data_IF_447560208250
#
_entry.id   IF_447560208250
#
_cell.length_a   1.000
_cell.length_b   1.000
_cell.length_c   1.000
_cell.angle_alpha   90.00
_cell.angle_beta   90.00
_cell.angle_gamma   90.00
#
_symmetry.space_group_name_H-M   'P 1'
#
loop_
_entity.id
_entity.type
_entity.pdbx_description
1 polymer ?
#
# COMPACT_ATOMS: atom_id res chain seq x y z
N UNK A 1 25.14 -13.81 1.66
CA UNK A 1 24.81 -13.61 3.39
C UNK A 1 23.93 -12.79 3.34
N UNK A 2 22.79 -13.44 3.92
CA UNK A 2 21.94 -12.61 4.29
C UNK A 2 21.91 -12.01 5.48
N UNK A 3 22.43 -9.86 5.59
CA UNK A 3 22.67 -9.52 6.57
C UNK A 3 21.38 -8.82 7.05
N UNK A 4 21.31 -9.45 8.40
CA UNK A 4 20.23 -9.51 8.85
C UNK A 4 20.34 -7.85 9.59
N UNK A 5 19.28 -7.17 8.67
CA UNK A 5 18.99 -5.65 9.12
C UNK A 5 19.15 -5.28 10.43
N UNK A 6 19.70 -4.19 10.83
CA UNK A 6 19.28 -4.08 12.02
C UNK A 6 18.01 -3.45 12.52
N UNK A 7 17.88 -4.50 13.97
CA UNK A 7 16.67 -4.83 14.54
C UNK A 7 15.94 -3.71 14.88
N UNK A 8 16.60 -2.96 15.05
CA UNK A 8 15.55 -1.29 15.56
C UNK A 8 14.47 -0.46 14.38
N UNK A 9 15.41 -1.14 13.13
CA UNK A 9 14.65 -0.82 11.93
C UNK A 9 13.34 -1.37 11.81
N UNK A 10 12.79 -2.69 12.13
CA UNK A 10 11.83 -3.13 12.05
C UNK A 10 10.93 -2.14 13.25
N UNK A 11 11.54 -1.77 14.45
CA UNK A 11 10.37 -0.68 15.08
C UNK A 11 10.10 0.37 14.98
N UNK A 12 10.96 0.54 13.64
CA UNK A 12 10.39 2.27 13.40
C UNK A 12 8.39 2.06 12.97
N UNK A 13 7.92 3.21 13.48
CA UNK A 13 6.57 2.87 13.46
C UNK A 13 6.19 2.95 12.00
N UNK A 14 6.62 4.16 10.94
CA UNK A 14 6.22 3.95 9.84
C UNK A 14 6.62 2.44 8.93
N UNK A 15 7.64 1.23 9.33
CA UNK A 15 7.73 0.49 8.57
C UNK A 15 6.49 -0.33 9.12
N UNK A 16 6.41 -0.90 10.43
CA UNK A 16 5.13 -1.75 11.29
C UNK A 16 3.85 -0.80 10.54
N UNK A 17 3.86 0.02 10.37
CA UNK A 17 2.40 0.72 10.13
C UNK A 17 2.31 0.09 8.13
N UNK A 18 3.41 0.05 7.57
CA UNK A 18 3.55 -0.39 6.14
C UNK A 18 3.30 -2.02 5.96
N UNK A 19 3.48 -2.53 7.18
CA UNK A 19 2.74 -3.91 7.04
C UNK A 19 1.76 -3.95 7.82
N UNK A 20 1.24 -3.34 8.17
CA UNK A 20 -0.29 -3.43 8.72
C UNK A 20 -1.12 -2.90 7.50
N UNK A 21 -0.97 -2.10 6.79
CA UNK A 21 -1.16 -1.81 5.44
C UNK A 21 -1.20 -2.82 4.46
N UNK A 22 -0.18 -3.12 4.30
CA UNK A 22 0.22 -4.56 3.67
C UNK A 22 -1.08 -5.79 3.86
N UNK A 23 -0.95 -6.24 4.95
CA UNK A 23 -2.02 -7.17 5.77
C UNK A 23 -3.54 -6.54 5.18
N UNK A 24 -3.51 -5.25 5.20
CA UNK A 24 -5.14 -5.33 5.12
C UNK A 24 -5.55 -5.15 3.70
N UNK A 25 -4.41 -4.56 3.06
CA UNK A 25 -4.31 -4.53 1.63
C UNK A 25 -4.73 -5.91 1.20
N UNK A 26 -4.48 -6.95 1.27
CA UNK A 26 -4.29 -8.25 0.82
C UNK A 26 -5.56 -9.16 1.41
N UNK A 27 -6.18 -8.01 2.21
CA UNK A 27 -7.48 -9.18 2.98
C UNK A 27 -8.67 -8.70 2.24
N UNK A 28 -8.78 -7.02 1.55
CA UNK A 28 -9.68 -6.28 1.05
C UNK A 28 -9.09 -6.81 -0.40
N UNK A 29 -8.11 -6.99 -1.19
CA UNK A 29 -8.16 -7.57 -2.42
C UNK A 29 -8.50 -8.64 -2.52
N UNK A 30 -8.45 -9.94 -1.55
CA UNK A 30 -9.10 -11.68 -1.50
C UNK A 30 -10.77 -10.85 -1.57
N UNK A 31 -11.27 -9.97 -1.11
CA UNK A 31 -12.67 -9.71 -0.67
C UNK A 31 -13.16 -9.15 -2.61
N UNK A 32 -12.51 -7.87 -2.61
CA UNK A 32 -12.91 -7.39 -3.63
C UNK A 32 -12.97 -8.53 -4.90
N UNK A 33 -11.49 -9.32 -5.03
CA UNK A 33 -11.61 -10.33 -6.10
C UNK A 33 -12.65 -11.73 -6.13
N UNK A 34 -13.43 -11.58 -5.34
CA UNK A 34 -14.63 -12.77 -5.13
C UNK A 34 -15.76 -11.50 -6.12
N UNK A 35 -15.93 -10.46 -5.96
CA UNK A 35 -16.98 -9.37 -6.39
C UNK A 35 -16.41 -9.33 -7.44
N UNK A 36 -15.81 -8.66 -7.89
CA UNK A 36 -15.35 -8.51 -8.96
C UNK A 36 -14.82 -9.44 -10.09
N UNK A 37 -14.65 -11.13 -9.74
CA UNK A 37 -14.24 -11.94 -11.24
C UNK A 37 -15.38 -12.56 -11.79
N UNK A 38 -16.74 -12.00 -11.36
CA UNK A 38 -17.87 -12.69 -12.53
C UNK A 38 -17.53 -11.63 -13.75
N UNK A 39 -17.68 -12.45 -15.13
CA UNK A 39 -17.91 -11.82 -16.37
C UNK A 39 -19.27 -11.25 -15.85
N UNK A 40 -19.02 -9.99 -17.50
CA UNK A 40 -20.30 -9.01 -17.35
C UNK A 40 -21.01 -10.28 -18.51
N UNK A 41 -22.37 -10.11 -18.39
CA UNK A 41 -23.74 -10.66 -19.76
C UNK A 41 -22.67 -10.52 -21.03
N UNK A 42 -22.06 -9.27 -21.44
CA UNK A 42 -21.20 -9.48 -22.74
C UNK A 42 -20.06 -10.49 -22.79
N UNK A 43 -19.38 -11.19 -21.63
CA UNK A 43 -18.57 -11.85 -21.34
C UNK A 43 -17.05 -11.20 -21.50
N UNK A 44 -17.01 -10.08 -21.12
CA UNK A 44 -16.21 -8.97 -20.56
C UNK A 44 -15.78 -9.26 -19.18
N UNK A 45 -14.64 -8.68 -18.45
CA UNK A 45 -14.38 -8.97 -17.23
C UNK A 45 -14.63 -7.48 -16.98
N UNK A 46 -14.50 -7.71 -15.65
CA UNK A 46 -14.55 -6.09 -14.71
C UNK A 46 -13.09 -5.13 -15.25
N UNK A 47 -12.83 -4.75 -15.62
CA UNK A 47 -11.70 -4.15 -15.64
C UNK A 47 -10.99 -3.53 -14.12
N UNK A 48 -11.70 -3.06 -13.56
CA UNK A 48 -11.66 -2.77 -11.79
C UNK A 48 -10.78 -4.26 -11.00
N UNK A 49 -11.29 -5.28 -11.60
CA UNK A 49 -10.18 -6.36 -11.01
C UNK A 49 -9.21 -6.11 -10.80
N UNK A 50 -8.06 -5.47 -11.40
CA UNK A 50 -6.66 -5.18 -11.86
C UNK A 50 -6.64 -4.00 -10.88
N UNK A 51 -7.26 -3.20 -10.29
CA UNK A 51 -7.15 -2.27 -8.72
C UNK A 51 -7.06 -3.08 -7.72
N UNK A 52 -7.53 -4.10 -7.38
CA UNK A 52 -7.60 -4.82 -6.88
C UNK A 52 -5.82 -5.79 -6.34
N UNK A 53 -5.05 -5.93 -7.60
CA UNK A 53 -4.00 -6.24 -7.32
C UNK A 53 -2.93 -4.98 -7.73
N UNK A 54 -3.07 -4.21 -7.88
CA UNK A 54 -2.58 -2.82 -7.75
C UNK A 54 -2.35 -2.51 -6.07
N UNK A 55 -3.21 -2.34 -5.59
CA UNK A 55 -3.25 -2.43 -3.97
C UNK A 55 -2.37 -3.14 -3.50
N UNK A 56 -2.09 -4.64 -3.33
CA UNK A 56 -1.44 -5.40 -3.19
C UNK A 56 0.23 -4.90 -3.48
N UNK A 57 0.07 -5.16 -4.77
CA UNK A 57 1.82 -4.75 -5.24
C UNK A 57 2.20 -3.39 -4.76
N UNK A 58 1.62 -2.19 -4.48
CA UNK A 58 1.70 -0.75 -3.88
C UNK A 58 2.29 -1.01 -2.62
N UNK A 59 1.39 -1.72 -1.77
CA UNK A 59 1.53 -2.14 -0.47
C UNK A 59 2.71 -2.77 -0.16
N UNK A 60 3.18 -3.94 -0.73
CA UNK A 60 4.13 -4.66 -0.63
C UNK A 60 5.67 -4.16 -0.80
N UNK A 61 5.37 -3.26 -1.55
CA UNK A 61 6.16 -2.31 -1.89
C UNK A 61 6.91 -1.08 -0.86
N UNK A 62 5.81 -0.62 -0.25
CA UNK A 62 6.24 0.15 0.96
C UNK A 62 7.63 0.10 2.21
N UNK A 63 7.35 -1.34 2.28
CA UNK A 63 8.00 -1.56 3.38
C UNK A 63 9.79 -1.85 2.97
N UNK A 64 10.46 -2.56 1.72
CA UNK A 64 11.27 -2.34 1.33
C UNK A 64 11.83 -0.97 0.84
N UNK A 65 11.40 0.06 0.24
CA UNK A 65 11.53 1.08 0.06
C UNK A 65 11.98 2.03 1.52
N UNK A 66 10.99 1.38 2.61
CA UNK A 66 11.38 2.36 3.56
C UNK A 66 12.63 1.98 4.35
N UNK A 67 12.81 0.26 3.92
CA UNK A 67 14.28 -0.13 4.53
C UNK A 67 15.19 0.12 3.41
N UNK A 68 15.41 0.29 2.23
CA UNK A 68 16.36 0.89 1.54
C UNK A 68 16.76 2.25 1.89
N UNK A 69 15.44 2.95 2.06
CA UNK A 69 15.88 4.64 2.53
C UNK A 69 16.90 4.31 3.31
N UNK A 70 16.58 3.92 4.56
CA UNK A 70 17.16 3.88 6.14
C UNK A 70 18.42 3.16 6.31
N UNK A 71 18.72 2.03 5.12
CA UNK A 71 20.17 1.56 4.73
C UNK A 71 21.30 2.37 3.59
N UNK A 72 20.66 3.21 3.07
CA UNK A 72 21.27 3.68 1.96
C UNK A 72 21.81 5.42 2.38
N UNK A 73 22.92 5.61 3.15
CA UNK A 73 23.31 6.75 2.68
C UNK A 73 22.74 7.77 1.33
N UNK A 74 23.52 7.53 0.34
CA UNK A 74 23.80 8.22 -1.17
C UNK A 74 22.19 8.23 -1.47
N UNK A 75 20.99 6.98 -1.24
CA UNK A 75 20.02 7.10 -2.12
C UNK A 75 18.74 7.10 -1.08
N UNK A 76 19.14 7.50 -0.23
CA UNK A 76 17.70 7.70 1.08
C UNK A 76 16.25 8.32 0.26
N UNK A 77 17.19 9.50 0.19
CA UNK A 77 15.90 10.58 -0.25
C UNK A 77 15.15 10.06 -1.92
N UNK A 78 16.25 9.34 -2.81
CA UNK A 78 15.32 8.63 -3.57
C UNK A 78 14.20 7.79 -3.40
N UNK A 79 14.44 6.84 -2.63
CA UNK A 79 13.83 5.89 -1.74
C UNK A 79 12.63 6.54 -0.77
N UNK A 80 12.67 7.46 -0.08
CA UNK A 80 11.87 8.00 0.61
C UNK A 80 10.93 8.88 -0.54
N UNK A 81 11.14 9.38 -1.35
CA UNK A 81 9.98 9.98 -2.76
C UNK A 81 9.71 8.73 -3.18
N UNK A 82 10.14 7.48 -3.45
CA UNK A 82 9.27 6.68 -3.62
C UNK A 82 8.42 6.21 -2.69
N UNK A 83 8.60 6.34 -1.77
CA UNK A 83 7.76 5.55 -0.61
C UNK A 83 6.34 7.01 -1.19
N UNK A 84 6.71 8.31 -0.71
CA UNK A 84 5.73 9.17 -1.26
C UNK A 84 4.93 8.94 -2.62
N UNK A 85 5.31 8.52 -3.35
CA UNK A 85 5.27 8.19 -4.81
C UNK A 85 4.10 7.32 -4.64
N UNK A 86 4.59 6.03 -3.67
CA UNK A 86 3.49 4.38 -3.71
C UNK A 86 2.27 4.93 -2.66
N UNK A 87 2.61 5.82 -2.06
CA UNK A 87 1.69 6.35 -0.91
C UNK A 87 0.33 6.62 -1.42
N UNK A 88 0.86 7.98 -2.49
CA UNK A 88 -0.33 8.92 -3.10
C UNK A 88 -0.79 7.70 -4.39
N UNK A 89 -0.11 6.75 -5.12
CA UNK A 89 -0.76 5.86 -6.02
C UNK A 89 -1.74 4.81 -5.40
N UNK A 90 -1.43 4.63 -3.86
CA UNK A 90 -2.21 3.76 -2.94
C UNK A 90 -3.68 4.80 -2.94
N UNK A 91 -3.78 5.89 -2.63
CA UNK A 91 -4.71 7.04 -2.36
C UNK A 91 -5.55 6.97 -3.26
N UNK A 92 -5.10 6.99 -4.61
CA UNK A 92 -5.35 7.64 -5.71
C UNK A 92 -6.50 5.89 -6.57
N UNK A 93 -5.52 4.86 -6.37
CA UNK A 93 -6.18 3.33 -6.43
C UNK A 93 -7.58 3.31 -5.53
N UNK A 94 -7.20 3.74 -3.95
CA UNK A 94 -8.31 3.20 -3.43
C UNK A 94 -9.60 4.42 -4.03
N UNK A 95 -9.57 5.51 -4.06
CA UNK A 95 -10.90 6.61 -4.90
C UNK A 95 -11.33 6.22 -5.63
N UNK A 96 -10.80 5.38 -6.31
CA UNK A 96 -11.41 4.94 -8.33
C UNK A 96 -11.73 3.82 -7.49
N UNK A 97 -11.63 2.63 -6.42
CA UNK A 97 -11.90 1.64 -5.89
C UNK A 97 -13.89 1.91 -5.58
N UNK A 98 -13.95 3.20 -4.54
CA UNK A 98 -14.66 3.64 -3.61
C UNK A 98 -15.86 3.79 -5.09
N UNK A 99 -15.54 4.49 -5.66
CA UNK A 99 -16.77 4.73 -7.03
C UNK A 99 -17.75 3.60 -7.53
N UNK A 100 -17.18 2.07 -6.92
CA UNK A 100 -18.12 0.74 -8.18
C UNK A 100 -18.88 0.73 -6.83
N UNK A 101 -19.83 -0.02 -7.56
CA UNK A 101 -20.54 -0.66 -7.05
C UNK A 101 -20.27 -2.26 -6.32
N UNK A 102 -19.61 -2.38 -5.20
CA UNK A 102 -19.87 -4.00 -4.63
C UNK A 102 -19.51 -3.61 -3.34
N UNK A 103 -20.29 -4.72 -2.61
CA UNK A 103 -20.31 -4.81 -1.21
C UNK A 103 -18.75 -5.08 -0.52
N UNK A 104 -17.36 -5.01 -1.10
CA UNK A 104 -16.58 -4.58 -0.99
C UNK A 104 -15.84 -3.29 -0.71
N UNK A 105 -16.57 -2.19 -1.80
CA UNK A 105 -16.07 -1.26 -1.26
C UNK A 105 -16.28 -0.54 0.12
N UNK A 106 -16.65 -1.43 0.91
CA UNK A 106 -17.35 -0.58 2.45
C UNK A 106 -15.69 -0.74 3.44
N UNK A 107 -15.21 -1.57 2.74
CA UNK A 107 -13.49 -1.85 3.70
C UNK A 107 -13.08 -1.03 2.75
N UNK A 108 -12.80 -0.34 1.66
CA UNK A 108 -12.14 0.77 0.83
C UNK A 108 -11.81 2.09 2.10
N UNK A 109 -12.85 2.49 2.68
CA UNK A 109 -12.45 3.86 3.54
C UNK A 109 -11.72 3.51 4.80
N UNK A 110 -11.41 2.16 5.75
CA UNK A 110 -10.73 1.37 6.47
C UNK A 110 -9.17 1.51 5.80
N UNK A 111 -9.17 1.36 4.58
CA UNK A 111 -7.59 1.44 4.19
C UNK A 111 -7.20 2.66 3.80
N UNK A 112 -7.95 3.53 3.56
CA UNK A 112 -7.74 5.13 3.45
C UNK A 112 -7.40 5.45 4.66
N UNK A 113 -8.49 5.26 5.69
CA UNK A 113 -8.04 5.69 6.91
C UNK A 113 -6.42 5.22 7.41
N UNK A 114 -6.17 4.42 7.21
CA UNK A 114 -4.95 3.72 7.48
C UNK A 114 -3.71 4.19 7.04
N UNK A 115 -4.37 4.58 5.61
CA UNK A 115 -3.04 5.35 4.63
C UNK A 115 -3.20 7.16 5.23
N UNK A 116 -4.15 7.22 5.60
CA UNK A 116 -3.84 8.63 6.01
C UNK A 116 -2.99 8.92 7.41
N UNK A 117 -3.12 7.75 8.28
CA UNK A 117 -2.46 7.34 9.34
C UNK A 117 -0.78 6.61 8.53
N UNK A 118 -0.93 6.81 7.99
CA UNK A 118 0.83 6.01 7.41
C UNK A 118 1.27 7.23 6.77
N UNK A 119 0.45 8.53 6.36
CA UNK A 119 1.02 9.76 5.77
C UNK A 119 1.63 10.58 6.89
N UNK A 120 0.80 10.56 7.64
CA UNK A 120 1.28 11.22 9.46
C UNK A 120 2.90 11.02 10.02
N UNK A 121 2.79 9.11 9.76
CA UNK A 121 4.44 8.53 9.80
C UNK A 121 5.41 9.09 9.15
N UNK A 122 4.55 9.42 7.61
CA UNK A 122 5.72 9.56 6.81
C UNK A 122 5.91 10.64 6.87
N UNK A 123 5.78 11.72 6.73
CA UNK A 123 6.10 12.65 6.82
C UNK A 123 6.81 13.25 7.87
N UNK A 124 6.55 12.67 9.04
CA UNK A 124 7.42 12.67 10.37
C UNK A 124 9.19 11.90 9.86
N UNK A 125 8.56 10.81 9.51
CA UNK A 125 9.96 10.40 8.94
C UNK A 125 10.29 10.91 8.24
N UNK A 126 10.58 11.62 7.04
CA UNK A 126 11.19 11.94 5.95
C UNK A 126 11.74 13.33 6.61
N UNK A 127 11.48 13.69 7.45
CA UNK A 127 11.72 15.18 8.47
C UNK A 127 13.11 14.76 9.00
N UNK A 128 13.47 13.37 9.44
CA UNK A 128 14.30 12.50 10.45
C UNK A 128 15.21 11.90 9.53
N UNK A 129 15.03 11.92 8.22
CA UNK A 129 15.74 10.60 7.56
C UNK A 129 17.16 11.73 6.78
#
# INVERSE_FOLDING_TARGET
>A
MLHSNPSHLYNLPIYKKAKEIRLLSHRISSYLNYDLSALKDDGSENQDIYLTGDIVQQSESLAPEILKAELNSEKKHVHAKTVEWITMRMNNTCKRLEKFSSDGRDFIPILRSELKKFRKLQRSWMLNL
#
